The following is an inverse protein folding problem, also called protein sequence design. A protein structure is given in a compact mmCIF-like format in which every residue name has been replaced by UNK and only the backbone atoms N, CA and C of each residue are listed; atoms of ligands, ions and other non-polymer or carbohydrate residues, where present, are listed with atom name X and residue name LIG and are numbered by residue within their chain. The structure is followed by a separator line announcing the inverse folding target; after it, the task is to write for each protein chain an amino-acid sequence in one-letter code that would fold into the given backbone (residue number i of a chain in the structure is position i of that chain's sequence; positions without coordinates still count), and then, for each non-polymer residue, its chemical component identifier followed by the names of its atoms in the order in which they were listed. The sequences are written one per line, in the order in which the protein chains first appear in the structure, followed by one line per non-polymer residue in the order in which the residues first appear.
data_IF_217725972197
#
_entry.id   IF_217725972197
#
_cell.length_a   1.000
_cell.length_b   1.000
_cell.length_c   1.000
_cell.angle_alpha   90.00
_cell.angle_beta   90.00
_cell.angle_gamma   90.00
#
_symmetry.space_group_name_H-M   'P 1'
#
loop_
_entity.id
_entity.type
_entity.pdbx_description
1 polymer ?
#
# COMPACT_ATOMS: atom_id res chain seq x y z
N UNK A 1 15.60 -34.72 -41.43
CA UNK A 1 14.88 -35.91 -42.46
C UNK A 1 13.40 -36.23 -41.14
N UNK A 2 12.23 -36.58 -42.28
CA UNK A 2 11.01 -36.79 -42.37
C UNK A 2 10.07 -35.87 -41.07
N UNK A 3 9.77 -35.44 -42.28
CA UNK A 3 8.07 -34.34 -41.86
C UNK A 3 6.65 -35.85 -41.64
N UNK A 4 5.99 -35.90 -41.13
CA UNK A 4 4.70 -35.87 -41.05
C UNK A 4 3.62 -35.20 -40.44
N UNK A 5 2.88 -34.81 -41.50
CA UNK A 5 1.38 -33.86 -41.52
C UNK A 5 0.49 -35.15 -41.34
N UNK A 6 -0.83 -34.93 -41.06
CA UNK A 6 -2.08 -35.19 -41.36
C UNK A 6 -2.99 -34.80 -40.48
N UNK A 7 -4.19 -33.61 -40.86
CA UNK A 7 -4.69 -33.60 -41.53
C UNK A 7 -6.71 -34.06 -40.97
N UNK A 8 -7.41 -32.39 -41.09
CA UNK A 8 -8.41 -32.82 -41.42
C UNK A 8 -9.47 -33.90 -40.80
N UNK A 9 -10.38 -33.37 -39.64
CA UNK A 9 -12.06 -34.01 -40.47
C UNK A 9 -12.83 -32.63 -40.09
N UNK A 10 -13.94 -32.12 -40.65
CA UNK A 10 -14.81 -30.80 -40.60
C UNK A 10 -16.08 -31.79 -40.54
N UNK A 11 -17.15 -31.67 -39.54
CA UNK A 11 -18.74 -31.91 -40.01
C UNK A 11 -19.47 -31.21 -39.44
N UNK A 12 -20.46 -30.44 -40.73
CA UNK A 12 -20.94 -29.58 -40.68
C UNK A 12 -22.56 -30.43 -41.05
N UNK A 13 -23.59 -29.99 -40.00
CA UNK A 13 -24.89 -30.05 -40.17
C UNK A 13 -25.64 -28.99 -39.83
N UNK A 14 -26.16 -27.90 -40.29
CA UNK A 14 -27.22 -27.57 -40.56
C UNK A 14 -29.09 -28.01 -40.38
N UNK A 15 -29.17 -26.47 -39.57
CA UNK A 15 -30.57 -26.15 -39.73
C UNK A 15 -32.02 -26.96 -39.74
N UNK A 16 -33.08 -25.91 -38.89
CA UNK A 16 -34.34 -26.47 -39.32
C UNK A 16 -35.26 -25.20 -38.41
N UNK A 17 -35.58 -24.46 -39.47
CA UNK A 17 -37.02 -23.45 -38.62
C UNK A 17 -37.93 -23.80 -38.89
N UNK A 18 -38.93 -23.98 -37.94
CA UNK A 18 -39.81 -22.92 -38.14
C UNK A 18 -41.12 -21.99 -37.52
N UNK A 19 -41.79 -21.49 -38.07
CA UNK A 19 -42.12 -20.20 -37.75
C UNK A 19 -43.78 -20.42 -37.38
N UNK A 20 -44.71 -20.09 -36.41
CA UNK A 20 -46.06 -19.59 -36.04
C UNK A 20 -46.67 -18.61 -35.54
N UNK A 21 -47.22 -17.29 -36.19
CA UNK A 21 -47.74 -16.22 -36.45
C UNK A 21 -48.97 -16.59 -35.81
N UNK A 22 -49.76 -15.69 -34.86
CA UNK A 22 -51.09 -15.16 -34.87
C UNK A 22 -50.92 -14.37 -33.79
N UNK A 23 -51.56 -12.90 -33.67
CA UNK A 23 -52.61 -11.90 -33.84
C UNK A 23 -53.58 -11.92 -32.96
N UNK A 24 -53.24 -10.79 -31.92
CA UNK A 24 -54.25 -9.54 -31.80
C UNK A 24 -55.34 -9.33 -31.55
N UNK A 25 -56.17 -9.15 -30.13
CA UNK A 25 -57.00 -7.88 -30.58
C UNK A 25 -57.69 -8.18 -29.02
N UNK A 26 -57.54 -7.23 -28.10
CA UNK A 26 -58.52 -5.87 -28.08
C UNK A 26 -59.50 -6.30 -27.00
N UNK A 27 -59.75 -4.77 -25.71
CA UNK A 27 -60.73 -4.22 -25.44
C UNK A 27 -61.86 -4.82 -24.36
N UNK A 28 -62.33 -4.58 -23.21
CA UNK A 28 -63.31 -3.70 -22.75
C UNK A 28 -62.76 -3.83 -21.16
N UNK A 29 -63.37 -2.55 -20.02
CA UNK A 29 -63.60 -2.93 -18.78
C UNK A 29 -65.33 -2.90 -19.19
N UNK A 30 -66.01 -3.05 -17.76
CA UNK A 30 -66.13 -2.26 -16.80
C UNK A 30 -66.68 -2.58 -15.57
N UNK A 31 -66.57 -1.88 -14.81
CA UNK A 31 -66.72 -1.81 -13.09
C UNK A 31 -67.11 -2.81 -11.95
N UNK A 32 -66.73 -2.30 -10.94
CA UNK A 32 -67.38 -1.96 -9.75
C UNK A 32 -68.18 -3.15 -9.09
N UNK A 33 -67.19 -3.53 -7.99
CA UNK A 33 -68.50 -3.76 -6.26
C UNK A 33 -67.61 -4.18 -5.48
N UNK A 34 -67.71 -3.44 -4.39
CA UNK A 34 -67.74 -3.05 -3.03
C UNK A 34 -67.38 -4.36 -2.38
N UNK A 35 -66.65 -4.68 -1.88
CA UNK A 35 -66.90 -5.47 -0.51
C UNK A 35 -65.60 -5.64 0.48
N UNK A 36 -65.45 -4.86 1.67
CA UNK A 36 -64.91 -4.33 2.22
C UNK A 36 -64.97 -5.54 3.46
N UNK A 37 -63.73 -6.23 3.32
CA UNK A 37 -62.95 -7.16 3.90
C UNK A 37 -62.01 -6.83 4.88
N UNK A 38 -62.01 -6.88 6.34
CA UNK A 38 -60.65 -6.43 7.20
C UNK A 38 -59.52 -7.64 7.21
N UNK A 39 -58.28 -6.99 6.62
CA UNK A 39 -57.30 -7.99 6.92
C UNK A 39 -56.39 -7.82 7.84
N UNK A 40 -56.02 -8.75 8.75
CA UNK A 40 -55.64 -8.52 10.03
C UNK A 40 -54.15 -8.37 9.55
N UNK A 41 -53.84 -7.38 9.68
CA UNK A 41 -51.85 -7.49 9.14
C UNK A 41 -51.31 -8.81 9.97
N UNK A 42 -50.64 -9.93 9.54
CA UNK A 42 -49.77 -10.57 9.69
C UNK A 42 -48.21 -9.59 10.72
N UNK A 43 -47.96 -9.76 11.70
CA UNK A 43 -46.50 -9.41 11.89
C UNK A 43 -45.24 -10.44 11.09
N UNK A 44 -44.33 -9.36 10.39
CA UNK A 44 -43.62 -10.30 9.89
C UNK A 44 -42.62 -10.80 10.65
N UNK A 45 -42.87 -12.56 11.04
CA UNK A 45 -41.94 -13.20 11.42
C UNK A 45 -40.19 -13.00 11.53
N UNK A 46 -39.86 -12.34 12.42
CA UNK A 46 -38.01 -12.64 12.00
C UNK A 46 -37.85 -14.17 12.12
N UNK A 47 -37.40 -14.04 10.42
CA UNK A 47 -36.70 -15.60 10.41
C UNK A 47 -35.06 -15.31 11.06
N UNK A 48 -35.16 -16.42 12.15
CA UNK A 48 -34.15 -16.79 12.72
C UNK A 48 -32.90 -17.46 11.36
N UNK A 49 -31.95 -16.47 11.03
CA UNK A 49 -31.13 -16.85 10.12
C UNK A 49 -30.40 -18.22 11.11
N UNK A 50 -30.78 -19.37 10.27
CA UNK A 50 -30.07 -20.49 10.52
C UNK A 50 -28.51 -20.74 10.68
N UNK A 51 -27.65 -20.78 11.89
CA UNK A 51 -26.90 -21.36 11.95
C UNK A 51 -25.91 -22.54 11.57
N UNK A 52 -25.87 -22.66 9.94
CA UNK A 52 -25.18 -23.42 8.98
C UNK A 52 -24.93 -22.99 7.97
N UNK A 53 -24.08 -22.13 7.80
CA UNK A 53 -23.89 -21.68 6.85
C UNK A 53 -22.08 -22.21 6.43
N UNK A 54 -22.30 -23.21 5.43
CA UNK A 54 -20.57 -23.56 4.73
C UNK A 54 -19.36 -23.38 5.14
N UNK A 55 -18.73 -23.45 6.24
CA UNK A 55 -17.40 -22.82 6.62
C UNK A 55 -16.63 -21.98 4.82
N UNK A 56 -16.70 -20.40 5.11
CA UNK A 56 -15.63 -19.68 4.00
C UNK A 56 -14.46 -19.16 4.35
N UNK A 57 -13.43 -19.94 3.72
CA UNK A 57 -12.01 -19.37 4.11
C UNK A 57 -11.77 -18.47 3.18
N UNK A 58 -11.62 -17.10 3.86
CA UNK A 58 -10.92 -16.20 2.80
C UNK A 58 -9.35 -15.98 2.99
N UNK A 59 -8.50 -15.98 1.70
CA UNK A 59 -7.26 -16.31 1.87
C UNK A 59 -6.69 -14.99 1.19
N UNK A 60 -5.71 -14.22 1.87
CA UNK A 60 -4.98 -12.80 1.30
C UNK A 60 -3.31 -12.75 1.57
N UNK A 61 -3.33 -12.16 0.06
CA UNK A 61 -1.49 -12.27 0.10
C UNK A 61 -0.94 -11.22 1.14
N UNK A 62 0.20 -11.24 1.41
CA UNK A 62 1.10 -10.16 2.27
C UNK A 62 2.57 -9.89 1.66
N UNK A 63 3.01 -8.81 1.66
CA UNK A 63 5.01 -9.05 2.13
C UNK A 63 5.07 -8.31 3.38
N UNK A 64 4.14 -8.35 4.37
CA UNK A 64 4.29 -7.79 5.29
C UNK A 64 5.02 -8.63 6.50
N UNK A 65 4.83 -7.97 8.22
CA UNK A 65 4.85 -8.76 8.90
C UNK A 65 4.19 -9.84 9.66
N UNK A 66 4.75 -10.67 9.63
CA UNK A 66 3.70 -12.35 10.07
C UNK A 66 3.01 -11.95 11.30
N UNK A 67 4.28 -11.85 12.22
CA UNK A 67 3.17 -11.65 13.41
C UNK A 67 1.97 -10.71 13.56
N UNK A 68 2.31 -9.54 12.62
CA UNK A 68 1.24 -8.28 12.50
C UNK A 68 -0.16 -9.06 11.99
N UNK A 69 -0.09 -9.36 10.48
CA UNK A 69 -1.29 -10.55 9.37
C UNK A 69 -1.67 -11.03 10.82
N UNK A 70 -0.89 -12.28 11.57
CA UNK A 70 -1.73 -13.09 12.09
C UNK A 70 -2.65 -12.47 13.26
N UNK A 71 -2.17 -11.66 14.16
CA UNK A 71 -2.64 -10.31 14.70
C UNK A 71 -3.97 -10.19 14.05
N UNK A 72 -4.38 -9.22 13.15
CA UNK A 72 -5.02 -9.26 12.35
C UNK A 72 -6.23 -10.47 11.42
N UNK A 73 -5.46 -11.17 11.41
CA UNK A 73 -6.69 -12.72 11.36
C UNK A 73 -7.07 -13.10 12.20
N UNK A 74 -6.71 -12.97 13.72
CA UNK A 74 -7.12 -13.31 14.77
C UNK A 74 -8.16 -12.41 15.31
N UNK A 75 -8.36 -11.35 15.16
CA UNK A 75 -8.83 -10.41 15.18
C UNK A 75 -10.19 -10.41 14.52
N UNK A 76 -10.17 -10.86 13.20
CA UNK A 76 -11.12 -11.03 11.97
C UNK A 76 -12.02 -12.63 12.98
N UNK A 77 -11.09 -13.42 12.81
CA UNK A 77 -11.44 -15.01 13.49
C UNK A 77 -12.13 -14.60 14.38
N UNK A 78 -11.84 -14.17 15.46
CA UNK A 78 -13.02 -13.98 16.68
C UNK A 78 -13.83 -13.42 16.61
N UNK A 79 -14.14 -12.38 15.85
CA UNK A 79 -15.27 -11.89 15.64
C UNK A 79 -16.37 -12.82 14.39
N UNK A 80 -16.08 -13.23 13.54
CA UNK A 80 -16.55 -14.01 12.72
C UNK A 80 -16.62 -15.40 13.04
N UNK A 81 -16.33 -15.73 14.00
CA UNK A 81 -16.22 -17.25 14.53
C UNK A 81 -17.82 -18.01 14.10
N UNK A 82 -18.57 -17.49 14.48
CA UNK A 82 -20.45 -17.77 14.73
C UNK A 82 -21.33 -17.96 13.26
N UNK A 83 -20.34 -16.99 11.89
CA UNK A 83 -20.83 -16.32 10.47
C UNK A 83 -19.93 -17.72 9.94
N UNK A 84 -18.94 -18.93 10.40
CA UNK A 84 -17.97 -19.36 9.92
C UNK A 84 -17.20 -19.06 8.93
N UNK A 85 -16.64 -18.23 9.19
CA UNK A 85 -15.90 -16.99 7.97
C UNK A 85 -14.50 -16.66 9.37
N UNK A 86 -13.46 -17.19 8.02
CA UNK A 86 -11.83 -17.28 8.74
C UNK A 86 -11.17 -16.37 7.76
N UNK A 87 -10.36 -15.65 7.93
CA UNK A 87 -9.45 -14.57 7.16
C UNK A 87 -8.09 -15.48 7.42
N UNK A 88 -7.30 -15.78 6.70
CA UNK A 88 -5.81 -16.75 6.50
C UNK A 88 -5.11 -15.50 5.64
N UNK A 89 -3.84 -15.10 6.34
CA UNK A 89 -2.78 -14.23 5.64
C UNK A 89 -1.52 -15.25 5.10
N UNK A 90 -0.94 -14.60 3.97
CA UNK A 90 0.00 -16.01 3.65
C UNK A 90 0.92 -14.74 2.90
N UNK A 91 2.29 -15.22 3.41
CA UNK A 91 3.84 -14.18 2.93
C UNK A 91 3.79 -14.96 1.76
N UNK A 92 3.99 -13.57 1.10
CA UNK A 92 4.85 -13.90 -0.29
C UNK A 92 6.05 -12.64 -0.77
N UNK A 93 6.80 -13.05 -1.34
CA UNK A 93 7.82 -12.52 -2.00
C UNK A 93 7.51 -11.88 -3.46
N UNK A 94 7.72 -10.61 -3.63
CA UNK A 94 7.48 -9.88 -4.98
C UNK A 94 5.96 -10.39 -5.38
N UNK A 95 5.28 -9.61 -4.18
CA UNK A 95 4.21 -9.50 -4.35
C UNK A 95 2.94 -8.88 -5.45
N UNK A 96 3.68 -7.83 -6.02
CA UNK A 96 2.68 -7.41 -7.06
C UNK A 96 2.89 -8.25 -8.23
N UNK A 97 4.66 -8.69 -8.41
CA UNK A 97 4.96 -9.72 -9.77
C UNK A 97 3.42 -11.34 -9.34
N UNK A 98 3.29 -11.40 -8.36
CA UNK A 98 2.75 -12.69 -8.02
C UNK A 98 1.07 -11.94 -7.78
N UNK A 99 0.51 -11.07 -7.80
CA UNK A 99 -0.99 -10.43 -7.79
C UNK A 99 -1.32 -10.35 -9.42
N UNK A 100 0.12 -9.59 -9.68
CA UNK A 100 -0.16 -9.75 -11.57
C UNK A 100 -0.28 -11.11 -12.56
N UNK A 101 0.52 -12.31 -11.95
CA UNK A 101 0.59 -13.28 -12.45
C UNK A 101 -0.79 -14.01 -12.07
N UNK A 102 -1.25 -14.35 -10.62
CA UNK A 102 -2.42 -15.25 -10.45
C UNK A 102 -3.47 -14.39 -10.43
N UNK A 103 -3.85 -12.96 -10.67
CA UNK A 103 -5.02 -11.91 -9.29
C UNK A 103 -6.36 -12.54 -10.72
N UNK A 104 -6.14 -13.34 -11.71
CA UNK A 104 -7.39 -13.81 -12.72
C UNK A 104 -7.27 -15.03 -12.40
N UNK A 105 -6.57 -16.17 -12.02
CA UNK A 105 -6.36 -17.47 -11.42
C UNK A 105 -6.94 -17.68 -10.35
N UNK A 106 -8.34 -17.86 -10.83
CA UNK A 106 -9.53 -18.32 -8.97
C UNK A 106 -8.37 -19.78 -8.42
N UNK A 107 -8.21 -20.51 -9.41
CA UNK A 107 -7.26 -21.83 -8.61
C UNK A 107 -6.40 -21.69 -8.13
N UNK A 108 -5.03 -20.36 -8.51
CA UNK A 108 -4.03 -20.18 -7.47
C UNK A 108 -3.58 -18.62 -7.26
N UNK A 109 -4.75 -18.08 -7.21
CA UNK A 109 -4.72 -16.60 -6.50
C UNK A 109 -5.18 -16.44 -5.73
N UNK A 110 -4.96 -15.71 -4.48
CA UNK A 110 -5.94 -14.99 -3.70
C UNK A 110 -7.08 -14.43 -3.28
N UNK A 111 -7.90 -14.31 -2.49
CA UNK A 111 -9.34 -13.85 -2.47
C UNK A 111 -8.92 -12.56 -2.53
N UNK A 112 -8.00 -11.84 -1.59
CA UNK A 112 -7.78 -10.28 -1.14
C UNK A 112 -6.33 -10.62 -1.17
N UNK A 113 -5.80 -8.87 -1.11
CA UNK A 113 -3.94 -8.88 -0.74
C UNK A 113 -4.31 -7.72 0.17
N UNK A 114 -2.88 -7.62 0.88
CA UNK A 114 -2.78 -6.34 1.52
C UNK A 114 -1.15 -6.26 1.09
N UNK A 115 -0.99 -4.73 0.80
CA UNK A 115 -0.02 -4.07 0.04
C UNK A 115 0.01 -2.66 0.00
N UNK A 116 0.86 -2.40 0.06
CA UNK A 116 1.15 -0.88 -0.52
C UNK A 116 0.02 -0.51 -1.55
N UNK A 117 -0.42 1.02 -1.60
CA UNK A 117 -1.24 1.50 -3.01
C UNK A 117 -0.53 1.60 -4.17
N UNK A 118 0.42 2.00 -4.18
CA UNK A 118 1.19 2.27 -5.21
C UNK A 118 1.40 1.65 -6.47
N UNK A 119 0.79 0.12 -6.83
CA UNK A 119 0.35 -0.87 -7.39
C UNK A 119 -1.56 -0.97 -7.46
N UNK A 120 -1.84 0.06 -7.05
CA UNK A 120 -3.17 0.31 -7.62
C UNK A 120 -3.74 0.61 -9.32
N UNK A 121 -3.10 1.62 -9.62
CA UNK A 121 -3.76 1.51 -11.35
C UNK A 121 -3.18 0.89 -11.64
N UNK A 122 -2.05 0.37 -11.48
CA UNK A 122 -1.55 -1.18 -12.77
C UNK A 122 -2.74 -2.51 -12.67
N UNK A 123 -2.81 -2.46 -11.51
CA UNK A 123 -3.99 -3.48 -10.91
C UNK A 123 -5.64 -3.06 -11.37
N UNK A 124 -5.66 -2.24 -11.21
CA UNK A 124 -7.79 -1.52 -11.60
C UNK A 124 -7.56 -1.01 -13.55
N UNK A 125 -6.13 -1.51 -13.80
CA UNK A 125 -5.67 -1.03 -15.17
C UNK A 125 -6.30 -2.25 -16.02
N UNK A 126 -5.55 -3.74 -15.24
CA UNK A 126 -5.65 -4.92 -15.59
C UNK A 126 -7.21 -5.49 -15.11
N UNK A 127 -7.83 -4.65 -14.70
CA UNK A 127 -9.31 -5.56 -14.17
C UNK A 127 -9.35 -6.45 -13.19
N UNK A 128 -8.69 -6.57 -12.61
CA UNK A 128 -8.48 -7.81 -11.80
C UNK A 128 -9.34 -7.50 -10.23
N UNK A 129 -9.13 -5.59 -9.82
CA UNK A 129 -9.91 -5.42 -8.57
C UNK A 129 -11.72 -5.04 -8.38
N UNK A 130 -12.13 -5.53 -7.85
CA UNK A 130 -13.38 -5.37 -7.71
C UNK A 130 -13.19 -4.43 -6.68
N UNK A 131 -14.06 -2.78 -7.03
CA UNK A 131 -14.10 -1.76 -6.13
C UNK A 131 -14.68 -1.80 -4.53
N UNK A 132 -13.92 -1.56 -3.68
CA UNK A 132 -14.53 -2.05 -1.99
C UNK A 132 -15.42 -1.13 -2.07
N UNK A 133 -15.78 -0.18 -2.80
CA UNK A 133 -16.98 0.83 -2.23
C UNK A 133 -18.06 0.05 -2.42
N UNK A 134 -18.15 -1.52 -3.28
CA UNK A 134 -19.49 -1.93 -3.32
C UNK A 134 -19.59 -3.14 -2.04
N UNK A 135 -18.17 -2.91 -1.79
CA UNK A 135 -18.34 -4.60 -0.16
C UNK A 135 -18.38 -3.74 1.07
N UNK A 136 -18.72 -2.32 1.05
CA UNK A 136 -17.85 -1.70 2.72
C UNK A 136 -19.30 -1.22 2.99
N UNK A 137 -19.65 -0.61 3.83
CA UNK A 137 -20.92 0.47 4.29
C UNK A 137 -20.50 2.19 4.03
N UNK A 138 -21.13 2.92 3.76
CA UNK A 138 -20.48 3.78 3.89
C UNK A 138 -20.85 4.30 5.06
N UNK A 139 -21.05 3.54 6.39
CA UNK A 139 -20.67 4.27 7.57
C UNK A 139 -19.36 4.47 7.75
N UNK A 140 -18.99 3.00 7.25
CA UNK A 140 -17.34 2.79 7.96
C UNK A 140 -16.52 3.22 7.09
N UNK A 141 -17.14 3.34 5.74
CA UNK A 141 -15.93 4.52 5.32
C UNK A 141 -15.97 5.59 5.51
N UNK A 142 -16.88 6.14 6.27
CA UNK A 142 -16.90 7.54 6.81
C UNK A 142 -16.14 7.97 7.98
N UNK A 143 -15.75 6.57 8.65
CA UNK A 143 -14.24 6.66 9.98
C UNK A 143 -13.10 6.58 9.50
N UNK A 144 -12.98 6.40 7.90
CA UNK A 144 -11.10 6.54 7.58
C UNK A 144 -10.61 7.97 7.11
N UNK A 145 -9.79 8.09 7.22
CA UNK A 145 -8.92 9.36 6.59
C UNK A 145 -8.86 9.66 5.41
N UNK A 146 -9.76 10.99 5.28
CA UNK A 146 -9.81 11.32 3.67
C UNK A 146 -8.66 11.03 2.73
N UNK A 147 -7.18 11.55 3.56
CA UNK A 147 -6.12 11.09 2.70
C UNK A 147 -6.01 9.59 2.38
N UNK A 148 -6.44 8.52 3.27
CA UNK A 148 -6.16 7.25 2.70
C UNK A 148 -7.12 6.83 1.31
N UNK A 149 -8.34 7.15 1.79
CA UNK A 149 -9.08 7.12 0.87
C UNK A 149 -9.11 7.84 -0.72
N UNK A 150 -8.37 8.91 -0.63
CA UNK A 150 -8.24 9.31 -1.87
C UNK A 150 -6.64 8.41 -2.50
N UNK A 151 -5.23 7.99 -1.64
CA UNK A 151 -4.49 7.05 -2.29
C UNK A 151 -5.25 5.97 -2.47
N UNK A 152 -6.08 5.15 -1.80
CA UNK A 152 -6.64 4.34 -2.19
C UNK A 152 -8.29 4.27 -3.67
N UNK A 153 -8.06 5.50 -4.21
CA UNK A 153 -9.03 5.74 -5.23
C UNK A 153 -7.96 5.88 -6.57
N UNK A 154 -8.61 5.08 -7.60
CA UNK A 154 -8.29 5.87 -8.81
C UNK A 154 -9.30 5.95 -10.08
N UNK A 155 -8.98 6.63 -10.39
CA UNK A 155 -10.14 7.20 -11.84
C UNK A 155 -11.76 7.69 -10.92
N UNK A 156 -11.48 8.18 -9.89
CA UNK A 156 -12.88 8.65 -9.13
C UNK A 156 -13.60 7.33 -8.63
N UNK A 157 -12.91 6.36 -8.41
CA UNK A 157 -13.50 5.20 -7.52
C UNK A 157 -12.69 4.22 -6.69
N UNK A 158 -12.93 4.26 -5.36
CA UNK A 158 -12.26 3.22 -4.20
C UNK A 158 -12.43 1.38 -4.46
N UNK A 159 -10.85 1.87 -5.17
CA UNK A 159 -10.65 -0.06 -5.34
C UNK A 159 -9.88 -0.67 -3.84
N UNK A 160 -9.53 0.37 -3.25
CA UNK A 160 -8.76 -0.38 -2.06
C UNK A 160 -9.28 0.14 -0.49
N UNK A 161 -9.28 -0.96 0.18
CA UNK A 161 -9.83 -0.50 1.73
C UNK A 161 -8.55 0.07 2.93
N UNK A 162 -8.85 1.28 3.05
CA UNK A 162 -6.93 1.06 3.98
C UNK A 162 -6.98 0.92 5.47
N UNK A 163 -5.77 0.42 5.36
CA UNK A 163 -6.14 -0.27 7.05
C UNK A 163 -5.17 0.76 7.87
N UNK A 164 -3.63 0.94 7.49
CA UNK A 164 -2.71 1.77 8.09
C UNK A 164 -2.14 2.86 7.22
N UNK A 165 -1.48 3.88 7.68
CA UNK A 165 -0.61 4.52 6.80
C UNK A 165 0.61 5.18 7.35
N UNK A 166 2.04 5.09 6.68
CA UNK A 166 3.40 4.69 6.90
C UNK A 166 4.07 5.99 6.29
N UNK A 167 5.12 6.49 6.55
CA UNK A 167 6.17 7.07 6.12
C UNK A 167 7.41 6.99 6.70
N UNK A 168 8.65 7.72 6.52
CA UNK A 168 9.94 7.91 6.22
C UNK A 168 9.93 8.74 7.85
N UNK A 169 10.67 8.36 8.96
CA UNK A 169 10.89 9.04 10.16
C UNK A 169 12.82 9.06 10.32
N UNK A 170 12.97 9.27 11.13
CA UNK A 170 14.72 8.79 11.38
C UNK A 170 14.36 8.33 12.83
N UNK A 171 14.56 7.21 12.52
CA UNK A 171 14.29 6.22 14.41
C UNK A 171 15.88 6.45 14.94
N UNK A 172 16.23 6.32 15.82
CA UNK A 172 17.43 6.78 16.47
C UNK A 172 17.51 6.21 17.78
N UNK A 173 18.70 4.96 18.38
CA UNK A 173 18.97 4.32 19.51
C UNK A 173 19.72 5.27 20.36
N UNK A 174 18.96 5.87 21.69
CA UNK A 174 18.98 6.63 23.10
C UNK A 174 19.79 6.62 23.63
N UNK A 175 20.68 5.01 23.37
CA UNK A 175 21.59 4.70 24.15
C UNK A 175 22.85 5.21 23.55
N UNK A 176 23.25 5.43 22.10
CA UNK A 176 24.05 5.49 21.19
C UNK A 176 24.02 7.20 20.54
N UNK A 177 22.87 7.69 20.57
CA UNK A 177 22.85 9.28 19.79
C UNK A 177 23.19 10.33 21.07
N UNK A 178 24.27 11.05 20.49
CA UNK A 178 24.75 11.88 21.93
C UNK A 178 24.26 13.17 21.24
N UNK A 179 23.41 14.20 22.28
CA UNK A 179 23.31 15.73 22.19
C UNK A 179 21.43 15.45 21.61
N UNK A 180 21.35 16.84 21.52
CA UNK A 180 20.09 17.07 20.23
C UNK A 180 19.80 16.43 19.29
N UNK A 181 18.95 16.10 19.28
CA UNK A 181 18.70 15.83 17.48
C UNK A 181 18.33 17.12 16.70
N UNK A 182 19.45 16.65 15.52
CA UNK A 182 19.61 18.28 14.63
C UNK A 182 17.81 18.43 13.85
N UNK A 183 18.12 19.50 13.49
CA UNK A 183 16.89 20.40 13.05
C UNK A 183 17.26 20.97 11.80
N UNK A 184 17.99 20.50 10.98
CA UNK A 184 18.61 20.50 9.64
C UNK A 184 19.54 19.39 9.20
N UNK A 185 19.61 19.50 7.86
CA UNK A 185 20.39 18.51 7.36
C UNK A 185 21.78 18.74 7.32
N UNK A 186 22.05 20.13 7.72
CA UNK A 186 24.00 20.42 7.65
C UNK A 186 23.84 19.92 9.27
N UNK A 187 23.12 20.65 9.70
CA UNK A 187 23.69 19.85 11.48
C UNK A 187 23.58 18.39 11.61
N UNK A 188 22.84 17.75 10.45
CA UNK A 188 22.69 16.06 10.60
C UNK A 188 24.16 15.83 9.79
N UNK A 189 24.39 16.14 8.62
CA UNK A 189 25.42 16.11 7.76
C UNK A 189 27.34 16.40 8.57
N UNK A 190 26.61 17.46 9.66
CA UNK A 190 28.27 17.43 10.51
C UNK A 190 28.21 16.50 11.64
N UNK A 191 27.05 16.34 12.08
CA UNK A 191 26.55 14.75 13.40
C UNK A 191 27.44 13.60 12.55
N UNK A 192 27.19 13.59 11.66
CA UNK A 192 27.78 12.25 11.01
C UNK A 192 29.26 12.10 10.77
N UNK A 193 29.86 13.58 10.10
CA UNK A 193 31.42 13.80 10.20
C UNK A 193 31.86 13.50 11.20
N UNK A 194 31.21 13.52 12.37
CA UNK A 194 32.06 13.50 13.52
C UNK A 194 31.92 11.83 14.58
N UNK A 195 30.80 11.51 14.28
CA UNK A 195 30.48 10.23 14.44
C UNK A 195 30.35 8.78 13.97
N UNK A 196 31.00 9.23 13.04
CA UNK A 196 30.82 7.64 12.05
C UNK A 196 32.83 7.45 11.50
N UNK A 197 32.81 6.46 11.94
CA UNK A 197 34.16 5.99 12.64
C UNK A 197 34.68 5.15 11.27
N UNK A 198 33.80 4.51 10.47
CA UNK A 198 34.39 3.30 9.52
C UNK A 198 33.87 1.73 9.94
N UNK A 199 33.12 1.79 11.66
CA UNK A 199 32.99 0.35 11.96
C UNK A 199 31.75 1.15 12.72
N UNK A 200 31.72 2.22 13.10
CA UNK A 200 29.94 2.72 13.46
C UNK A 200 29.43 3.77 12.63
N UNK A 201 28.60 3.99 12.86
CA UNK A 201 27.47 4.97 11.76
C UNK A 201 26.65 5.90 12.89
N UNK A 202 26.91 6.87 12.62
CA UNK A 202 25.77 8.04 13.03
C UNK A 202 24.10 8.12 12.53
N UNK A 203 24.29 7.87 11.20
CA UNK A 203 23.17 7.21 10.41
C UNK A 203 23.26 6.10 9.18
N UNK A 204 22.38 5.41 9.18
CA UNK A 204 22.60 4.71 8.26
C UNK A 204 21.02 4.92 7.55
N UNK A 205 21.51 4.84 6.04
CA UNK A 205 20.00 5.03 5.25
C UNK A 205 20.15 4.32 3.34
N UNK A 206 19.22 3.86 2.99
CA UNK A 206 18.92 3.35 1.49
C UNK A 206 19.20 4.29 0.16
N UNK A 207 20.68 4.92 0.70
CA UNK A 207 21.18 6.19 -0.31
C UNK A 207 20.90 5.86 -1.92
N UNK A 208 20.79 4.32 -2.46
CA UNK A 208 20.40 4.11 -3.55
C UNK A 208 19.21 3.36 -3.68
N UNK A 209 18.55 3.48 -2.58
CA UNK A 209 16.64 3.19 -3.15
C UNK A 209 15.51 4.37 -2.67
N UNK A 210 15.36 4.28 -3.82
CA UNK A 210 13.88 5.70 -4.82
C UNK A 210 13.16 6.05 -3.23
N UNK A 211 12.50 5.15 -2.77
CA UNK A 211 11.61 5.79 -1.82
C UNK A 211 12.36 6.65 -0.41
N UNK A 212 13.74 5.43 0.38
CA UNK A 212 14.34 6.43 1.37
C UNK A 212 15.07 7.48 0.68
N UNK A 213 15.53 8.00 -0.57
CA UNK A 213 15.81 9.16 -1.21
C UNK A 213 14.54 10.23 -1.73
N UNK A 214 13.25 9.81 -1.41
CA UNK A 214 12.65 10.94 -1.50
C UNK A 214 12.22 11.65 -0.84
N UNK A 215 12.60 11.98 0.25
CA UNK A 215 12.74 13.27 1.34
C UNK A 215 13.73 14.05 0.39
N UNK A 216 14.70 14.09 0.08
CA UNK A 216 15.43 14.79 -0.56
C UNK A 216 14.68 15.48 -1.77
N UNK A 217 14.64 14.42 -2.85
CA UNK A 217 13.63 14.62 -3.80
C UNK A 217 13.02 15.38 -4.12
N UNK A 218 11.65 15.46 -3.51
CA UNK A 218 11.08 16.28 -3.26
C UNK A 218 10.91 17.69 -2.15
N UNK A 219 11.74 17.24 -1.09
CA UNK A 219 11.94 18.27 -0.84
C UNK A 219 12.92 19.77 -1.18
N UNK A 220 13.79 19.12 -2.30
CA UNK A 220 14.82 20.59 -3.33
C UNK A 220 13.25 20.65 -4.23
N UNK A 221 12.25 20.51 -4.33
CA UNK A 221 11.21 20.84 -5.44
C UNK A 221 10.99 19.84 -6.76
N UNK A 222 12.27 18.56 -6.93
CA UNK A 222 12.23 17.46 -7.70
C UNK A 222 10.89 16.47 -7.57
N UNK A 223 11.00 16.00 -8.21
CA UNK A 223 10.14 14.46 -8.21
C UNK A 223 10.44 13.67 -9.29
N UNK A 224 9.66 12.39 -9.32
CA UNK A 224 9.93 10.93 -9.50
C UNK A 224 9.30 11.01 -10.55
N UNK A 225 8.07 11.34 -11.00
CA UNK A 225 6.70 11.23 -11.88
C UNK A 225 5.86 12.06 -11.28
N UNK A 226 5.14 12.61 -12.35
CA UNK A 226 4.25 13.94 -12.07
C UNK A 226 2.72 13.16 -11.92
N UNK A 227 1.55 13.71 -12.25
CA UNK A 227 0.51 13.32 -12.20
C UNK A 227 0.10 13.12 -13.79
N UNK A 228 0.81 13.79 -14.71
CA UNK A 228 0.58 13.34 -16.31
C UNK A 228 1.43 12.17 -16.68
N UNK A 229 2.14 11.21 -15.78
CA UNK A 229 2.71 10.22 -16.16
C UNK A 229 4.38 10.74 -16.79
N UNK A 230 5.02 11.81 -16.06
CA UNK A 230 5.99 12.52 -17.17
C UNK A 230 7.14 12.05 -15.72
N UNK A 231 8.30 11.04 -15.97
CA UNK A 231 9.58 11.14 -15.28
C UNK A 231 10.28 12.50 -14.68
N UNK A 232 10.21 12.78 -14.05
CA UNK A 232 11.11 13.78 -13.54
C UNK A 232 12.85 13.69 -13.02
N UNK A 233 13.73 12.58 -13.52
CA UNK A 233 14.65 12.22 -13.28
C UNK A 233 15.77 13.06 -13.70
N UNK A 234 15.66 13.90 -14.73
CA UNK A 234 16.76 14.96 -14.87
C UNK A 234 15.98 16.26 -14.76
N UNK A 235 15.22 16.63 -14.82
CA UNK A 235 14.65 18.02 -14.00
C UNK A 235 15.93 18.37 -12.98
N UNK A 236 15.94 20.01 -12.85
CA UNK A 236 17.55 20.28 -12.43
C UNK A 236 17.65 19.70 -10.64
N UNK A 237 15.91 20.50 -9.98
CA UNK A 237 15.82 20.12 -8.61
C UNK A 237 15.93 19.09 -7.86
N UNK A 238 16.01 17.54 -9.18
CA UNK A 238 15.93 16.23 -8.68
C UNK A 238 17.71 16.20 -8.70
N UNK A 239 18.28 16.93 -9.58
CA UNK A 239 19.60 16.60 -9.80
C UNK A 239 20.22 17.47 -8.71
N UNK A 240 19.76 17.97 -7.97
CA UNK A 240 20.49 18.78 -6.74
C UNK A 240 20.10 17.95 -5.90
N UNK A 241 19.14 17.39 -5.18
CA UNK A 241 19.00 16.78 -4.84
C UNK A 241 19.73 14.94 -4.65
N UNK A 242 19.76 14.87 -5.55
CA UNK A 242 20.83 13.58 -5.95
C UNK A 242 22.22 14.17 -5.83
N UNK A 243 22.46 14.94 -6.45
CA UNK A 243 23.72 15.82 -5.89
C UNK A 243 23.82 15.64 -4.44
N UNK A 244 22.97 16.21 -3.69
CA UNK A 244 23.34 16.32 -2.20
C UNK A 244 22.86 15.50 -1.12
N UNK A 245 22.24 14.02 -1.73
CA UNK A 245 22.15 12.89 -1.09
C UNK A 245 23.56 12.33 -1.32
N UNK A 246 24.35 12.33 -2.25
CA UNK A 246 25.19 11.69 -2.56
C UNK A 246 26.61 12.46 -1.35
N UNK A 247 26.24 13.35 -0.43
CA UNK A 247 27.30 13.49 0.71
C UNK A 247 27.51 12.53 1.58
N UNK A 248 25.74 12.50 2.11
CA UNK A 248 25.22 11.54 3.22
C UNK A 248 25.79 10.20 2.54
N UNK A 249 25.50 9.87 1.36
CA UNK A 249 25.98 8.08 0.74
C UNK A 249 27.33 7.95 1.16
N UNK A 250 28.42 9.22 0.75
CA UNK A 250 29.79 9.09 1.12
C UNK A 250 30.04 9.16 2.55
N UNK A 251 29.88 9.24 3.32
CA UNK A 251 30.26 8.99 4.80
C UNK A 251 29.52 7.20 5.60
N UNK A 252 28.37 7.03 4.55
CA UNK A 252 27.46 5.79 5.41
C UNK A 252 28.60 4.02 4.23
N UNK A 253 27.61 3.39 4.79
CA UNK A 253 27.30 2.02 4.16
C UNK A 253 26.53 2.44 3.68
N UNK A 254 26.38 2.88 2.16
CA UNK A 254 24.84 2.56 1.10
C UNK A 254 24.58 1.79 1.09
N UNK A 255 23.79 0.69 1.80
CA UNK A 255 23.26 -0.90 1.85
C UNK A 255 21.84 -0.59 1.43
N UNK A 256 21.80 -1.76 1.30
CA UNK A 256 19.89 -2.67 1.31
C UNK A 256 19.22 -2.68 2.38
N UNK A 257 18.06 -2.45 2.26
CA UNK A 257 17.77 -2.36 3.09
C UNK A 257 17.93 -3.92 4.55
N UNK A 258 18.43 -5.04 4.24
CA UNK A 258 19.14 -6.02 5.35
C UNK A 258 20.21 -5.60 5.97
N UNK A 259 21.33 -4.85 5.23
CA UNK A 259 22.05 -4.18 5.49
C UNK A 259 22.00 -3.32 6.49
N UNK A 260 21.31 -2.11 6.27
CA UNK A 260 21.21 -0.75 6.94
C UNK A 260 20.51 -1.50 7.96
N UNK A 261 19.70 -2.43 8.01
CA UNK A 261 18.76 -2.95 9.40
C UNK A 261 19.33 -3.82 10.19
N UNK A 262 20.41 -4.07 9.92
CA UNK A 262 21.17 -5.46 10.07
C UNK A 262 22.50 -4.30 11.18
N UNK A 263 22.74 -3.19 10.53
CA UNK A 263 23.62 -2.34 11.23
C UNK A 263 22.97 -1.49 12.41
N UNK A 264 22.01 -1.25 11.98
CA UNK A 264 20.70 -0.65 13.19
C UNK A 264 20.97 -1.45 14.85
N UNK A 265 20.16 -2.99 14.19
CA UNK A 265 19.77 -3.61 15.01
C UNK A 265 21.12 -4.15 15.59
N UNK A 266 22.47 -4.31 15.16
CA UNK A 266 23.22 -4.81 15.72
C UNK A 266 24.30 -3.69 16.80
N UNK A 267 23.89 -2.45 16.91
CA UNK A 267 24.25 -1.19 17.41
C UNK A 267 25.37 -0.54 16.90
N UNK A 268 25.59 -0.72 15.33
CA UNK A 268 26.79 0.18 15.01
C UNK A 268 26.15 1.49 14.49
N UNK A 269 25.22 1.37 14.18
CA UNK A 269 24.34 2.53 13.79
C UNK A 269 23.63 3.26 14.72
N UNK A 270 24.03 4.67 14.80
CA UNK A 270 23.25 5.34 16.19
C UNK A 270 21.48 5.71 15.88
N UNK A 271 21.52 5.73 14.25
CA UNK A 271 20.35 6.45 13.19
C UNK A 271 19.77 5.32 12.34
N UNK A 272 18.21 5.14 12.19
CA UNK A 272 18.16 5.11 10.90
C UNK A 272 17.16 5.44 10.11
N UNK A 273 16.70 5.71 9.07
CA UNK A 273 15.53 6.33 8.44
C UNK A 273 14.73 5.14 7.50
N UNK A 274 13.11 5.09 8.07
CA UNK A 274 12.60 3.54 8.11
C UNK A 274 11.16 4.00 8.65
N UNK A 275 10.41 3.13 8.74
CA UNK A 275 9.19 3.53 9.24
C UNK A 275 8.82 2.35 10.44
N UNK A 276 7.45 1.87 10.02
CA UNK A 276 7.09 1.22 11.32
C UNK A 276 7.37 -0.14 11.22
N UNK A 277 7.80 -0.67 9.72
CA UNK A 277 8.25 -2.08 9.33
C UNK A 277 9.61 -2.48 10.53
N UNK A 278 10.26 -1.57 11.02
CA UNK A 278 11.73 -1.26 11.60
C UNK A 278 11.19 -2.23 12.93
N UNK A 279 9.98 -2.03 13.36
CA UNK A 279 9.82 -1.39 15.02
C UNK A 279 10.10 -2.89 15.62
N UNK A 280 9.51 -4.41 15.00
CA UNK A 280 9.60 -5.12 15.33
C UNK A 280 11.09 -6.02 15.94
N UNK A 281 11.55 -5.61 14.46
CA UNK A 281 13.34 -6.27 14.69
C UNK A 281 13.76 -5.30 15.44
N UNK A 282 13.57 -3.77 15.69
CA UNK A 282 14.62 -2.79 16.94
C UNK A 282 14.17 -3.77 18.19
N UNK A 283 12.61 -4.28 18.76
CA UNK A 283 12.02 -4.61 20.20
C UNK A 283 12.70 -6.12 20.07
N UNK A 284 13.22 -7.00 19.11
CA UNK A 284 14.09 -7.78 19.56
C UNK A 284 15.31 -7.53 19.65
N UNK A 285 15.84 -6.55 19.47
CA UNK A 285 17.58 -6.07 19.45
C UNK A 285 17.14 -5.41 20.92
N UNK A 286 16.51 -5.03 21.41
CA UNK A 286 16.23 -4.89 22.85
C UNK A 286 16.34 -3.14 22.82
N UNK A 287 16.81 -2.29 21.41
CA UNK A 287 17.27 -1.45 21.52
C UNK A 287 16.07 0.10 22.37
N UNK A 288 16.46 0.98 22.94
CA UNK A 288 15.98 1.61 23.57
C UNK A 288 15.48 3.22 22.22
N UNK A 289 14.61 2.93 21.00
CA UNK A 289 14.53 3.97 20.59
C UNK A 289 13.84 4.69 20.94
N UNK A 290 14.17 6.06 20.02
CA UNK A 290 13.16 7.36 20.10
C UNK A 290 12.95 7.51 17.99
N UNK A 291 11.79 8.56 18.07
CA UNK A 291 11.66 8.60 16.75
C UNK A 291 11.85 10.27 16.76
N UNK A 292 11.96 10.80 15.30
CA UNK A 292 12.05 12.27 14.80
C UNK A 292 11.49 12.30 13.69
N UNK A 293 10.54 13.19 13.09
CA UNK A 293 9.83 13.56 12.31
C UNK A 293 10.85 14.02 10.70
N UNK A 294 10.77 13.92 10.03
CA UNK A 294 11.40 14.48 8.80
C UNK A 294 10.95 15.47 8.42
N UNK A 295 9.63 16.19 8.83
CA UNK A 295 8.88 17.06 8.46
C UNK A 295 9.73 18.69 9.25
N UNK A 296 10.58 18.14 10.63
CA UNK A 296 11.24 18.89 11.47
C UNK A 296 12.47 18.98 11.39
N UNK A 297 12.70 18.10 9.93
CA UNK A 297 14.30 18.78 9.61
C UNK A 297 14.04 19.41 8.38
N UNK A 298 14.87 20.20 8.55
CA UNK A 298 14.88 21.21 6.98
C UNK A 298 16.05 21.27 6.03
N UNK A 299 16.05 21.47 4.73
CA UNK A 299 17.20 21.24 3.78
C UNK A 299 17.71 22.75 3.87
N UNK A 300 18.98 22.95 2.63
CA UNK A 300 19.59 24.68 2.83
C UNK A 300 18.65 25.48 1.92
N UNK A 301 18.03 24.76 0.76
CA UNK A 301 16.84 25.95 0.35
C UNK A 301 15.48 26.33 1.76
N UNK A 302 15.41 25.48 2.86
CA UNK A 302 14.47 25.84 3.77
C UNK A 302 12.82 25.29 3.55
N UNK A 303 13.42 24.45 2.99
CA UNK A 303 12.18 23.63 3.22
C UNK A 303 12.55 22.14 4.06
N UNK A 304 11.28 21.59 4.38
CA UNK A 304 11.78 20.45 5.16
C UNK A 304 11.67 19.16 4.08
N UNK A 305 12.28 18.19 4.95
CA UNK A 305 12.17 17.07 4.15
C UNK A 305 11.07 16.58 3.56
N UNK A 306 10.98 15.83 2.47
CA UNK A 306 9.48 15.77 2.08
C UNK A 306 9.64 13.84 1.89
N UNK A 307 9.54 12.91 2.36
CA UNK A 307 9.64 11.57 1.94
C UNK A 307 7.88 10.75 1.45
N UNK A 308 7.82 10.26 1.08
CA UNK A 308 6.85 9.64 0.35
C UNK A 308 5.96 9.30 1.76
N UNK A 309 4.46 9.47 1.31
CA UNK A 309 3.78 8.50 2.57
C UNK A 309 3.02 7.30 2.01
N UNK A 310 2.96 6.16 2.16
CA UNK A 310 2.09 5.09 1.60
C UNK A 310 1.07 4.99 2.39
N UNK A 311 0.35 4.09 1.80
CA UNK A 311 -1.09 3.26 2.84
C UNK A 311 -1.38 2.05 2.43
N UNK A 312 -0.91 1.28 3.76
CA UNK A 312 -0.91 0.03 3.45
C UNK A 312 -2.76 -0.39 3.76
N UNK A 313 -2.73 -1.25 2.42
CA UNK A 313 -4.56 -1.32 1.81
C UNK A 313 -4.48 -2.56 1.36
N UNK A 314 -6.01 -3.02 1.39
CA UNK A 314 -6.52 -4.48 1.38
C UNK A 314 -7.31 -3.92 -0.16
N UNK A 315 -6.68 -5.04 -1.27
CA UNK A 315 -7.76 -5.40 -2.35
C UNK A 315 -8.16 -6.32 -2.33
N UNK A 316 -9.43 -6.72 -3.00
CA UNK A 316 -10.34 -7.52 -3.49
C UNK A 316 -10.09 -7.99 -4.76
N UNK A 317 -10.07 -9.31 -4.86
CA UNK A 317 -9.92 -9.97 -6.23
C UNK A 317 -11.17 -9.78 -7.18
N UNK A 318 -11.96 -9.59 -8.06
CA UNK A 318 -12.58 -9.54 -8.79
C UNK A 318 -13.26 -11.21 -8.60
N UNK A 319 -12.56 -11.64 -9.43
CA UNK A 319 -13.50 -13.35 -9.21
C UNK A 319 -13.74 -13.87 -7.82
N UNK A 320 -12.97 -13.18 -6.99
CA UNK A 320 -13.19 -13.43 -5.43
C UNK A 320 -14.69 -12.98 -4.98
N UNK A 321 -14.61 -11.61 -5.75
CA UNK A 321 -15.87 -11.20 -4.89
C UNK A 321 -17.12 -11.43 -5.44
N UNK A 322 -17.07 -12.23 -6.65
CA UNK A 322 -18.61 -13.11 -7.37
C UNK A 322 -18.64 -14.20 -6.75
N UNK A 323 -17.64 -14.70 -5.98
CA UNK A 323 -18.34 -15.57 -5.34
C UNK A 323 -18.24 -15.75 -3.81
N UNK A 324 -17.47 -14.94 -3.02
CA UNK A 324 -17.45 -15.55 -1.75
C UNK A 324 -17.64 -13.73 -0.95
N UNK A 325 -18.01 -12.81 -2.21
CA UNK A 325 -18.15 -11.14 -1.98
C UNK A 325 -19.05 -10.74 -0.36
N UNK A 326 -20.60 -12.19 -0.10
CA UNK A 326 -20.44 -11.45 1.25
C UNK A 326 -19.75 -11.81 2.61
N UNK A 327 -18.88 -12.91 2.43
CA UNK A 327 -17.85 -13.26 3.16
C UNK A 327 -16.71 -12.06 3.37
N UNK A 328 -16.37 -11.98 2.26
CA UNK A 328 -14.81 -10.69 2.11
C UNK A 328 -15.72 -9.23 3.08
N UNK A 329 -16.86 -8.84 2.86
CA UNK A 329 -17.73 -7.61 2.83
C UNK A 329 -17.53 -8.00 4.78
N UNK A 330 -17.72 -9.06 5.35
CA UNK A 330 -18.01 -9.28 6.70
C UNK A 330 -16.32 -9.06 7.16
N UNK A 331 -15.30 -9.32 6.51
CA UNK A 331 -14.53 -9.30 6.53
C UNK A 331 -13.43 -8.01 6.96
N UNK A 332 -14.31 -7.05 5.47
CA UNK A 332 -13.76 -5.67 5.68
C UNK A 332 -14.56 -4.96 6.66
N UNK A 333 -15.34 -5.20 7.30
CA UNK A 333 -16.15 -4.25 7.79
C UNK A 333 -15.74 -4.56 9.13
N UNK A 334 -14.92 -5.69 9.54
CA UNK A 334 -14.54 -6.12 10.87
C UNK A 334 -13.18 -5.37 10.96
N UNK A 335 -12.37 -5.30 9.46
CA UNK A 335 -10.94 -4.73 9.82
C UNK A 335 -10.90 -3.15 9.25
N UNK A 336 -12.13 -2.80 9.38
CA UNK A 336 -12.62 -0.75 9.03
C UNK A 336 -12.56 -0.52 10.51
N UNK A 337 -12.73 -1.43 11.79
CA UNK A 337 -13.45 -1.34 12.79
C UNK A 337 -12.04 -0.32 13.50
N UNK A 338 -12.51 0.95 14.96
CA UNK A 338 -11.19 1.23 15.24
C UNK A 338 -10.16 0.41 15.95
N UNK A 339 -10.87 -0.99 16.45
CA UNK A 339 -10.15 -1.51 17.48
C UNK A 339 -9.48 -2.58 17.17
N UNK A 340 -9.21 -2.62 15.12
CA UNK A 340 -8.34 -3.04 14.57
C UNK A 340 -7.04 -2.37 14.61
N UNK A 341 -7.65 -0.75 14.46
CA UNK A 341 -6.66 0.68 14.04
C UNK A 341 -5.73 0.30 15.41
N UNK A 342 -6.26 0.10 16.35
CA UNK A 342 -6.22 0.27 17.95
C UNK A 342 -4.68 -0.67 18.01
N UNK A 343 -5.00 -1.91 18.03
CA UNK A 343 -4.04 -2.78 17.96
C UNK A 343 -3.08 -3.23 17.15
N UNK A 344 -3.07 -2.54 15.54
CA UNK A 344 -1.67 -2.29 15.10
C UNK A 344 -1.27 -0.68 15.54
N UNK A 345 -2.10 0.11 16.14
CA UNK A 345 -0.99 0.98 17.07
C UNK A 345 -0.52 0.84 17.82
N UNK A 346 -0.72 0.19 18.80
CA UNK A 346 0.17 -0.29 20.03
C UNK A 346 0.67 -1.42 20.07
N UNK A 347 0.64 -2.19 19.44
CA UNK A 347 1.59 -3.86 19.06
C UNK A 347 2.32 -2.91 18.26
N UNK A 348 2.19 -2.66 16.39
CA UNK A 348 3.27 -2.55 15.54
C UNK A 348 3.20 -1.12 15.22
N UNK A 349 2.85 -0.28 16.37
CA UNK A 349 3.04 1.24 15.79
C UNK A 349 2.71 1.70 14.54
N UNK A 350 1.94 1.05 13.73
CA UNK A 350 1.42 1.55 12.52
C UNK A 350 0.49 2.95 13.14
N UNK A 351 0.55 3.80 11.87
CA UNK A 351 -0.86 4.57 11.91
C UNK A 351 -2.07 4.32 11.64
N UNK A 352 -3.20 4.31 12.36
CA UNK A 352 -4.22 3.49 11.89
C UNK A 352 -5.04 4.86 10.98
N UNK A 353 -5.64 3.81 9.76
CA UNK A 353 -6.45 4.78 8.58
C UNK A 353 -7.93 4.87 9.14
N UNK A 354 -7.97 4.17 10.46
CA UNK A 354 -9.37 4.79 10.98
C UNK A 354 -9.48 5.72 11.87
N UNK A 355 -10.11 7.11 11.46
CA UNK A 355 -10.07 8.12 13.11
C UNK A 355 -10.32 8.07 14.32
N UNK A 356 -10.90 7.36 14.29
CA UNK A 356 -11.57 6.73 15.66
C UNK A 356 -10.62 6.31 17.00
N UNK A 357 -9.92 5.14 16.02
CA UNK A 357 -8.82 4.74 16.70
C UNK A 357 -7.82 6.10 17.37
N UNK A 358 -7.76 6.89 17.08
CA UNK A 358 -7.15 8.10 17.59
C UNK A 358 -7.61 8.57 18.76
N UNK A 359 -9.22 8.52 19.50
CA UNK A 359 -9.72 8.46 20.07
C UNK A 359 -9.23 8.08 21.61
N UNK A 360 -8.39 6.53 21.29
CA UNK A 360 -7.90 5.70 22.34
C UNK A 360 -6.27 6.75 22.87
N UNK A 361 -6.57 7.00 24.38
CA UNK A 361 -5.27 7.57 24.76
C UNK A 361 -4.16 6.97 24.12
N UNK A 362 -3.26 5.95 24.32
CA UNK A 362 -2.15 5.28 24.13
C UNK A 362 -2.24 5.70 22.66
N UNK A 363 -2.96 5.18 21.87
CA UNK A 363 -2.36 5.51 20.43
C UNK A 363 -2.31 7.04 20.25
N UNK A 364 -3.42 8.39 20.64
CA UNK A 364 -2.94 9.29 21.16
C UNK A 364 -1.89 10.18 21.54
N UNK A 365 -0.77 8.96 22.09
CA UNK A 365 0.17 9.47 22.78
C UNK A 365 1.46 8.49 22.19
N UNK A 366 1.07 7.84 21.42
CA UNK A 366 2.27 6.85 20.63
C UNK A 366 3.12 8.09 19.99
N UNK A 367 4.19 7.97 20.43
CA UNK A 367 5.94 8.97 19.78
C UNK A 367 5.56 8.25 18.00
N UNK A 368 5.97 7.32 18.01
CA UNK A 368 5.51 6.90 16.47
C UNK A 368 4.19 7.10 15.21
N UNK A 369 3.50 7.02 16.05
CA UNK A 369 2.27 7.64 15.67
C UNK A 369 2.30 9.23 15.02
N UNK A 370 2.63 9.82 16.67
CA UNK A 370 2.87 11.39 16.24
C UNK A 370 3.65 12.04 15.65
N UNK A 371 5.39 11.59 15.21
CA UNK A 371 5.90 11.36 13.90
C UNK A 371 5.38 11.16 12.76
N UNK A 372 4.64 10.27 12.26
CA UNK A 372 4.22 10.04 11.53
C UNK A 372 3.15 11.01 10.99
N UNK A 373 2.25 11.02 11.92
CA UNK A 373 1.10 11.83 11.28
C UNK A 373 2.22 13.85 11.27
N UNK A 374 3.30 14.29 11.94
CA UNK A 374 3.59 15.07 11.82
C UNK A 374 4.25 15.47 10.39
N UNK A 375 5.21 14.10 10.60
CA UNK A 375 5.73 13.95 8.47
C UNK A 375 4.57 13.95 7.80
N UNK A 376 3.43 13.42 7.80
CA UNK A 376 2.29 13.48 6.91
C UNK A 376 1.71 15.03 6.46
N UNK A 377 2.27 15.68 7.18
CA UNK A 377 1.80 17.25 6.44
C UNK A 377 2.88 17.68 6.02
N UNK A 378 4.49 17.24 5.63
CA UNK A 378 4.96 17.49 4.45
C UNK A 378 5.57 16.04 3.34
N UNK A 379 4.93 15.26 3.79
CA UNK A 379 4.91 14.12 2.59
C UNK A 379 4.07 14.17 1.36
N UNK A 380 5.23 13.55 0.49
CA UNK A 380 3.93 13.62 -0.58
C UNK A 380 3.53 11.91 -0.94
N UNK A 381 2.35 11.68 -0.97
CA UNK A 381 1.86 10.63 -1.13
C UNK A 381 2.20 10.10 -2.83
N UNK A 382 2.47 8.63 -2.13
CA UNK A 382 3.31 7.79 -3.27
C UNK A 382 2.06 8.22 -4.45
N UNK A 383 2.42 8.28 -5.78
CA UNK A 383 1.21 8.44 -6.90
C UNK A 383 0.64 6.95 -7.31
N UNK A 384 -0.62 6.24 -7.60
CA UNK A 384 -1.22 5.08 -7.68
C UNK A 384 -1.17 4.82 -9.09
N UNK A 385 -0.63 5.78 -9.64
CA UNK A 385 -1.03 5.60 -11.30
C UNK A 385 -0.18 4.26 -11.89
N UNK A 386 -0.74 3.63 -13.31
CA UNK A 386 0.45 2.61 -13.25
C UNK A 386 1.50 2.71 -13.81
N UNK A 387 2.61 3.70 -14.09
CA UNK A 387 3.42 3.93 -14.32
C UNK A 387 4.53 4.30 -13.17
N UNK A 388 3.75 4.48 -12.16
CA UNK A 388 4.71 4.90 -10.83
C UNK A 388 5.60 3.44 -10.91
N UNK A 389 4.97 2.09 -10.61
CA UNK A 389 5.97 0.86 -10.76
C UNK A 389 6.84 0.79 -11.51
N UNK A 390 6.78 1.36 -12.68
CA UNK A 390 8.04 1.08 -13.94
C UNK A 390 9.12 2.29 -13.62
N UNK A 391 8.62 3.40 -12.36
CA UNK A 391 9.91 4.35 -11.97
C UNK A 391 10.96 3.87 -11.26
N UNK A 392 10.63 2.67 -10.21
CA UNK A 392 11.30 1.61 -9.25
C UNK A 392 12.98 1.82 -9.74
N UNK A 393 13.08 1.22 -10.93
CA UNK A 393 13.92 0.55 -11.25
C UNK A 393 15.17 1.62 -12.13
N UNK A 394 14.43 2.69 -13.21
CA UNK A 394 15.33 3.86 -13.65
C UNK A 394 15.70 4.82 -12.43
N UNK A 395 14.87 4.88 -11.01
CA UNK A 395 15.77 6.28 -10.35
C UNK A 395 16.66 5.31 -9.40
N UNK A 396 16.63 4.40 -9.16
CA UNK A 396 17.33 3.34 -8.06
C UNK A 396 18.71 3.15 -8.87
N UNK A 397 18.48 3.08 -10.29
CA UNK A 397 19.54 2.93 -11.36
C UNK A 397 20.24 4.50 -11.34
N UNK A 398 19.71 5.46 -11.55
CA UNK A 398 20.20 6.93 -11.41
C UNK A 398 20.88 6.83 -9.98
N UNK A 399 20.28 6.60 -8.94
CA UNK A 399 20.66 6.52 -7.61
C UNK A 399 22.13 5.67 -7.28
N UNK A 400 22.31 4.70 -7.87
CA UNK A 400 23.83 3.80 -7.73
C UNK A 400 24.70 3.90 -8.82
N UNK A 401 24.44 4.52 -9.89
CA UNK A 401 24.87 5.19 -10.83
C UNK A 401 25.84 6.11 -10.37
N UNK A 402 25.08 7.14 -9.11
CA UNK A 402 25.83 8.22 -8.25
C UNK A 402 26.33 7.84 -7.54
N UNK A 403 25.74 7.16 -6.03
CA UNK A 403 26.41 6.81 -5.01
C UNK A 403 27.40 6.01 -5.00
N UNK A 404 27.46 4.66 -6.04
CA UNK A 404 28.24 3.44 -6.52
C UNK A 404 29.17 3.46 -7.01
N UNK A 405 28.69 3.86 -8.61
CA UNK A 405 29.50 3.94 -9.37
C UNK A 405 30.48 5.86 -9.35
N UNK A 406 29.90 6.66 -9.11
CA UNK A 406 31.03 7.40 -8.44
C UNK A 406 30.47 8.33 -9.99
N UNK A 407 29.43 8.63 -10.81
CA UNK A 407 29.16 8.90 -11.35
C UNK A 407 28.52 10.53 -11.27
N UNK A 408 28.61 11.61 -12.41
CA UNK A 408 27.91 12.75 -12.10
C UNK A 408 26.79 12.36 -12.13
N UNK A 409 25.78 13.44 -11.44
CA UNK A 409 24.32 13.35 -11.81
C UNK A 409 23.95 14.07 -13.37
N UNK A 410 24.75 15.01 -13.69
CA UNK A 410 24.55 15.81 -14.60
C UNK A 410 24.97 14.83 -15.76
N UNK A 411 25.84 14.35 -15.88
CA UNK A 411 26.12 12.82 -16.99
C UNK A 411 25.08 12.18 -17.31
N UNK A 412 24.50 11.95 -16.25
CA UNK A 412 23.68 10.13 -16.61
C UNK A 412 22.22 10.13 -16.25
N UNK A 413 21.55 11.51 -15.78
CA UNK A 413 20.42 11.62 -15.38
C UNK A 413 19.80 11.51 -16.92
N UNK A 414 20.32 12.46 -17.89
CA UNK A 414 19.14 12.32 -19.15
C UNK A 414 18.90 10.96 -19.89
N UNK A 415 20.12 9.74 -19.71
CA UNK A 415 20.00 8.27 -20.08
C UNK A 415 19.10 7.71 -19.27
N UNK A 416 18.94 8.20 -17.78
CA UNK A 416 18.07 7.40 -16.85
C UNK A 416 16.55 8.04 -17.02
N UNK A 417 16.39 9.24 -17.64
CA UNK A 417 15.26 9.78 -18.45
C UNK A 417 14.68 9.05 -19.17
N UNK A 418 15.63 8.22 -20.15
CA UNK A 418 15.39 7.94 -21.30
C UNK A 418 14.62 6.68 -21.18
N UNK A 419 15.13 6.14 -20.35
CA UNK A 419 14.78 4.42 -19.57
C UNK A 419 13.98 4.37 -19.04
N UNK A 420 13.28 5.62 -18.26
CA UNK A 420 12.20 5.50 -17.54
C UNK A 420 10.88 5.69 -18.16
N UNK A 421 11.31 6.80 -19.63
CA UNK A 421 10.42 7.35 -20.65
C UNK A 421 10.15 5.87 -21.29
N UNK A 422 11.15 5.12 -21.62
CA UNK A 422 11.16 3.69 -21.88
C UNK A 422 9.82 3.12 -21.93
N UNK A 423 10.34 2.70 -20.27
CA UNK A 423 9.71 1.52 -19.32
C UNK A 423 8.23 1.77 -19.07
N UNK A 424 8.11 3.44 -19.03
CA UNK A 424 6.53 3.76 -19.90
C UNK A 424 5.71 3.70 -20.84
N UNK A 425 6.71 4.04 -22.10
CA UNK A 425 6.12 3.48 -23.08
C UNK A 425 6.05 1.75 -23.33
N UNK A 426 6.46 1.50 -22.89
CA UNK A 426 6.06 -0.34 -22.92
C UNK A 426 5.12 -1.25 -22.27
N UNK A 427 4.30 0.25 -21.31
CA UNK A 427 3.11 -0.10 -20.71
C UNK A 427 1.89 0.36 -21.63
N UNK A 428 1.86 1.09 -22.89
CA UNK A 428 0.99 1.22 -23.58
C UNK A 428 0.88 0.31 -24.94
#
# INVERSE_FOLDING_TARGET
MKKKSLVFVAALMAATMLAGCGQQAATTAPETSDTTETAQAAEPEAQEAEANAEPVEIIAWHDNDEAMMNSLADVVNEQLAEENITLKFEKKSDLTSQIQLYGTDEASGPDMYLFAHDSLGSFAEMGILEPVGNLISADKEADLLPMTIQADSYKGEQYLMPVYFETLLMIYNKDLWEGEIPSTTEELYDYMVAHTDGDNYALVNQHSGAYNVSPFIYGFGGYIIDENAQPGLNEQATKDAIAYNKKFADLEADGDYNTVTALFNEGKAAAIWGGPWLISGIKEAGINYGVKSLAEITLPNGNALKPFSGVQSLGVLKFAAEKKGAAISRVLEVLAQPEVGIVLAKEYNCAPANKKAYDDPEVAQNEMILAMQKTAETAVPMPNIPQMGSMWGPTEGLLAAVNKSGESVEAVADDYQKVALAAIGDMQ
#
